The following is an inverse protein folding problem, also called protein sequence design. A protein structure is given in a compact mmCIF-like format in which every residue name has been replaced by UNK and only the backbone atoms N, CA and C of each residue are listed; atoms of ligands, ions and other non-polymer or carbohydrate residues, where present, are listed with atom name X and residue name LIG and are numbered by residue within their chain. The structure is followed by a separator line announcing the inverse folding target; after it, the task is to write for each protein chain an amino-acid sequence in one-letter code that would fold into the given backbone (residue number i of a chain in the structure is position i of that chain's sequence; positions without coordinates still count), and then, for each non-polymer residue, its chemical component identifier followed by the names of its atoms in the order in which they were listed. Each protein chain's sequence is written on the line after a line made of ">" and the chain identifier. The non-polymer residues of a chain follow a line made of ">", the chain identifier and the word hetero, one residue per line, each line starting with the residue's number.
data_IF_337279519405
#
_entry.id   IF_337279519405
#
_cell.length_a   1.000
_cell.length_b   1.000
_cell.length_c   1.000
_cell.angle_alpha   90.00
_cell.angle_beta   90.00
_cell.angle_gamma   90.00
#
_symmetry.space_group_name_H-M   'P 1'
#
loop_
_entity.id
_entity.type
_entity.pdbx_description
1 polymer ?
#
# COMPACT_ATOMS: atom_id res chain seq x y z
N UNK A 1 34.39 -39.61 13.52
CA UNK A 1 33.86 -39.34 12.37
C UNK A 1 32.47 -39.20 12.29
N UNK A 2 31.48 -40.02 12.65
CA UNK A 2 29.85 -40.30 12.24
C UNK A 2 29.27 -39.00 13.46
N UNK A 3 29.87 -39.17 14.80
CA UNK A 3 29.23 -37.72 15.88
C UNK A 3 29.59 -36.53 15.37
N UNK A 4 30.57 -36.06 14.61
CA UNK A 4 30.38 -35.11 14.07
C UNK A 4 29.99 -34.60 12.57
N UNK A 5 29.82 -35.21 11.98
CA UNK A 5 28.84 -34.92 10.74
C UNK A 5 27.24 -35.02 11.24
N UNK A 6 27.01 -35.44 12.06
CA UNK A 6 25.26 -35.39 13.32
C UNK A 6 25.57 -34.30 13.79
N UNK A 7 26.29 -33.66 14.20
CA UNK A 7 26.47 -32.66 15.11
C UNK A 7 26.49 -31.24 14.21
N UNK A 8 27.16 -31.41 12.97
CA UNK A 8 27.33 -30.78 11.62
C UNK A 8 25.64 -30.53 11.37
N UNK A 9 25.23 -31.61 10.41
CA UNK A 9 23.55 -31.78 9.87
C UNK A 9 22.67 -31.04 11.09
N UNK A 10 22.80 -31.42 12.34
CA UNK A 10 22.10 -30.71 13.33
C UNK A 10 22.09 -28.87 13.38
N UNK A 11 23.03 -28.68 13.38
CA UNK A 11 23.33 -27.21 13.49
C UNK A 11 22.77 -26.97 12.03
N UNK A 12 22.62 -27.04 10.82
CA UNK A 12 22.62 -26.62 9.72
C UNK A 12 21.31 -26.60 9.55
N UNK A 13 20.55 -27.93 10.23
CA UNK A 13 18.87 -28.03 10.15
C UNK A 13 18.14 -26.52 11.08
N UNK A 14 19.00 -26.48 12.27
CA UNK A 14 18.51 -25.60 13.48
C UNK A 14 18.84 -24.00 12.48
N UNK A 15 20.12 -23.97 12.57
CA UNK A 15 19.97 -22.75 10.91
C UNK A 15 18.84 -21.87 10.31
N UNK A 16 18.66 -23.39 9.36
CA UNK A 16 17.77 -22.89 8.27
C UNK A 16 16.03 -22.80 8.97
N UNK A 17 15.68 -23.50 10.36
CA UNK A 17 14.88 -23.78 11.16
C UNK A 17 14.51 -21.89 11.32
N UNK A 18 15.56 -21.71 11.83
CA UNK A 18 15.51 -19.98 12.67
C UNK A 18 15.24 -18.80 10.93
N UNK A 19 16.07 -19.56 10.00
CA UNK A 19 15.84 -18.42 8.89
C UNK A 19 14.37 -18.62 8.05
N UNK A 20 13.96 -19.87 8.25
CA UNK A 20 12.75 -20.01 7.76
C UNK A 20 11.78 -19.19 9.00
N UNK A 21 11.69 -19.26 10.03
CA UNK A 21 10.74 -18.86 11.25
C UNK A 21 11.19 -17.50 10.94
N UNK A 22 11.99 -16.84 10.82
CA UNK A 22 11.96 -15.21 10.65
C UNK A 22 11.67 -14.72 9.21
N UNK A 23 11.76 -15.26 8.19
CA UNK A 23 11.08 -15.08 6.98
C UNK A 23 9.71 -15.58 6.93
N UNK A 24 9.08 -16.66 7.24
CA UNK A 24 7.77 -16.81 7.37
C UNK A 24 7.15 -15.59 8.54
N UNK A 25 7.61 -15.58 9.26
CA UNK A 25 7.16 -14.12 9.90
C UNK A 25 6.72 -12.55 9.46
N UNK A 26 7.69 -12.42 8.56
CA UNK A 26 7.57 -11.43 7.70
C UNK A 26 6.42 -11.71 6.61
N UNK A 27 6.36 -12.44 5.88
CA UNK A 27 5.65 -12.97 4.97
C UNK A 27 4.28 -13.00 5.72
N UNK A 28 4.12 -13.61 6.61
CA UNK A 28 3.02 -13.86 7.21
C UNK A 28 2.24 -12.09 7.59
N UNK A 29 3.27 -11.47 8.03
CA UNK A 29 2.90 -9.65 8.30
C UNK A 29 2.76 -9.54 6.95
N UNK A 30 3.03 -9.55 5.67
CA UNK A 30 2.83 -8.70 4.52
C UNK A 30 1.38 -9.71 4.03
N UNK A 31 1.32 -10.70 4.51
CA UNK A 31 -0.41 -11.36 3.97
C UNK A 31 -1.74 -10.53 5.08
N UNK A 32 -0.96 -10.68 6.12
CA UNK A 32 -2.48 -9.52 7.41
C UNK A 32 -2.31 -8.01 6.69
N UNK A 33 -0.97 -8.20 5.60
CA UNK A 33 -1.37 -6.31 5.47
C UNK A 33 -1.83 -6.39 3.82
N UNK A 34 -1.84 -7.73 3.55
CA UNK A 34 -2.82 -7.65 2.22
C UNK A 34 -4.30 -7.83 2.73
N UNK A 35 -4.52 -8.55 3.35
CA UNK A 35 -5.97 -8.71 4.29
C UNK A 35 -6.45 -7.21 4.53
N UNK A 36 -6.03 -6.93 5.38
CA UNK A 36 -5.80 -5.36 6.33
C UNK A 36 -6.45 -4.47 5.15
N UNK A 37 -5.55 -4.43 3.96
CA UNK A 37 -5.45 -2.91 2.68
C UNK A 37 -6.30 -3.68 1.55
N UNK A 38 -6.63 -4.62 1.35
CA UNK A 38 -7.40 -4.89 0.35
C UNK A 38 -9.20 -5.47 -0.35
N UNK A 39 -9.76 -4.79 -0.40
CA UNK A 39 -10.89 -4.93 -0.56
C UNK A 39 -11.65 -3.92 -2.12
N UNK A 40 -10.69 -4.13 -3.14
CA UNK A 40 -10.74 -2.96 -4.34
C UNK A 40 -9.80 -3.54 -5.73
N UNK A 41 -10.46 -3.87 -6.69
CA UNK A 41 -9.92 -4.70 -7.87
C UNK A 41 -9.39 -3.58 -8.51
N UNK A 42 -9.22 -2.24 -8.52
CA UNK A 42 -8.36 -1.25 -8.81
C UNK A 42 -6.94 -1.56 -8.60
N UNK A 43 -6.36 -2.08 -8.01
CA UNK A 43 -4.60 -2.20 -7.19
C UNK A 43 -4.29 -2.93 -8.66
N UNK A 44 -4.81 -4.14 -9.22
CA UNK A 44 -4.21 -4.63 -11.01
C UNK A 44 -3.68 -4.18 -12.00
N UNK A 45 -3.76 -2.87 -12.24
CA UNK A 45 -3.47 -2.20 -13.22
C UNK A 45 -2.06 -1.29 -12.89
N UNK A 46 -0.95 -1.25 -11.74
CA UNK A 46 -0.23 -0.65 -11.77
C UNK A 46 1.39 -0.98 -11.38
N UNK A 47 1.31 -2.53 -11.52
CA UNK A 47 2.91 -3.10 -12.03
C UNK A 47 3.66 -2.23 -13.47
N UNK A 48 3.45 -1.19 -13.47
CA UNK A 48 4.51 -0.41 -14.80
C UNK A 48 4.21 0.95 -14.73
N UNK A 49 5.04 1.59 -13.48
CA UNK A 49 5.37 3.04 -13.49
C UNK A 49 5.68 3.43 -11.84
N UNK A 50 6.91 2.56 -11.74
CA UNK A 50 7.27 2.97 -10.44
C UNK A 50 9.15 3.10 -10.55
N UNK A 51 9.66 3.56 -11.88
CA UNK A 51 11.04 3.82 -11.93
C UNK A 51 10.88 5.22 -12.04
N UNK A 52 11.18 5.68 -10.49
CA UNK A 52 12.03 6.82 -10.39
C UNK A 52 12.14 7.14 -8.69
N UNK A 53 13.37 6.59 -8.44
CA UNK A 53 14.19 7.64 -7.30
C UNK A 53 13.79 7.42 -6.63
N UNK A 54 14.00 6.46 -5.35
CA UNK A 54 14.15 7.25 -3.57
C UNK A 54 15.42 5.89 -3.43
N UNK A 55 16.92 6.57 -3.62
CA UNK A 55 17.86 5.39 -3.30
C UNK A 55 17.67 4.57 -1.94
N UNK A 56 17.21 3.69 -1.26
CA UNK A 56 17.11 3.26 -0.09
C UNK A 56 18.45 3.11 0.24
N UNK A 57 18.91 3.86 0.86
CA UNK A 57 20.27 3.88 1.41
C UNK A 57 20.02 2.47 2.64
N UNK A 58 20.28 1.26 2.99
CA UNK A 58 20.28 0.46 3.81
C UNK A 58 20.63 -0.80 3.70
N UNK A 59 21.58 -1.27 4.40
CA UNK A 59 22.22 -2.44 5.24
C UNK A 59 23.05 -3.16 3.73
N UNK A 60 24.20 -3.20 3.53
CA UNK A 60 24.89 -4.42 2.66
C UNK A 60 25.24 -5.28 3.27
N UNK A 61 23.92 -6.14 3.15
CA UNK A 61 23.70 -7.78 3.14
C UNK A 61 23.30 -8.02 1.58
N UNK A 62 24.71 -8.85 1.16
CA UNK A 62 24.52 -9.67 -0.27
C UNK A 62 23.39 -10.72 -0.49
N UNK A 63 22.37 -10.49 -0.53
CA UNK A 63 21.32 -11.38 -0.73
C UNK A 63 21.90 -11.04 -2.43
N UNK A 64 22.43 -12.70 -2.38
CA UNK A 64 22.52 -12.79 -3.94
C UNK A 64 20.54 -12.86 -4.82
N UNK A 65 20.32 -12.67 -5.72
CA UNK A 65 18.89 -12.38 -6.30
C UNK A 65 19.69 -13.58 -7.72
N UNK A 66 18.71 -14.65 -7.32
CA UNK A 66 18.44 -15.73 -7.64
C UNK A 66 17.66 -15.68 -9.12
N UNK A 67 17.86 -15.72 -9.85
CA UNK A 67 17.35 -15.69 -11.47
C UNK A 67 16.17 -16.83 -11.63
N UNK A 68 15.09 -16.59 -12.07
CA UNK A 68 14.24 -17.75 -12.43
C UNK A 68 14.73 -18.86 -12.81
N UNK A 69 15.73 -19.05 -13.98
CA UNK A 69 16.54 -20.15 -14.47
C UNK A 69 17.24 -20.92 -13.11
N UNK A 70 17.84 -20.22 -12.43
CA UNK A 70 18.60 -20.39 -11.35
C UNK A 70 17.58 -21.52 -10.55
N UNK A 71 16.47 -20.53 -10.21
CA UNK A 71 15.61 -21.38 -8.82
C UNK A 71 14.94 -22.65 -9.54
N UNK A 72 14.55 -22.40 -10.28
CA UNK A 72 14.20 -23.95 -11.61
C UNK A 72 14.98 -25.02 -11.63
N UNK A 73 16.34 -24.72 -11.80
CA UNK A 73 17.74 -25.46 -12.14
C UNK A 73 17.94 -26.22 -10.85
N UNK A 74 18.02 -25.26 -9.35
CA UNK A 74 18.38 -26.39 -7.83
C UNK A 74 16.84 -26.48 -7.39
N UNK A 75 15.67 -26.39 -8.11
CA UNK A 75 14.91 -26.69 -7.62
C UNK A 75 14.43 -28.76 -7.90
N UNK A 76 15.11 -28.60 -9.40
CA UNK A 76 15.10 -29.97 -9.93
C UNK A 76 16.35 -30.81 -9.74
N UNK A 77 17.78 -30.29 -9.37
CA UNK A 77 18.40 -31.05 -8.34
C UNK A 77 18.38 -31.90 -7.17
N UNK A 78 17.25 -31.40 -6.53
CA UNK A 78 16.67 -31.81 -5.02
C UNK A 78 16.36 -33.29 -5.31
N UNK A 79 16.30 -34.14 -4.37
CA UNK A 79 16.01 -35.55 -3.92
C UNK A 79 14.29 -35.63 -3.91
N UNK A 80 13.75 -36.88 -5.08
CA UNK A 80 12.41 -37.14 -4.30
C UNK A 80 11.58 -36.21 -4.71
N UNK A 81 10.12 -36.03 -3.83
CA UNK A 81 9.26 -35.06 -3.50
C UNK A 81 9.57 -34.12 -3.51
N UNK A 82 10.66 -33.38 -2.73
CA UNK A 82 11.50 -32.03 -2.75
C UNK A 82 11.46 -31.38 -3.88
N UNK A 83 11.89 -32.48 -4.89
CA UNK A 83 12.17 -31.82 -5.92
C UNK A 83 10.59 -31.30 -6.97
N UNK A 84 9.85 -31.97 -6.69
CA UNK A 84 8.31 -31.43 -7.72
C UNK A 84 7.51 -30.20 -6.43
N UNK A 85 7.95 -30.37 -5.17
CA UNK A 85 7.52 -29.37 -4.18
C UNK A 85 7.73 -28.00 -4.19
N UNK A 86 9.70 -28.21 -4.88
CA UNK A 86 10.24 -26.47 -4.72
C UNK A 86 10.14 -26.38 -6.17
N UNK A 87 9.39 -27.13 -7.25
CA UNK A 87 9.39 -26.67 -8.22
C UNK A 87 7.67 -26.02 -8.27
N UNK A 88 7.03 -26.29 -7.76
CA UNK A 88 5.66 -25.79 -7.50
C UNK A 88 5.81 -24.72 -6.92
N UNK A 89 7.02 -24.34 -5.98
CA UNK A 89 7.10 -22.69 -5.39
C UNK A 89 7.55 -21.94 -6.26
N UNK A 90 8.59 -22.22 -6.71
CA UNK A 90 9.42 -21.28 -7.97
C UNK A 90 7.86 -21.21 -8.80
N UNK A 91 6.69 -21.55 -9.39
CA UNK A 91 5.84 -21.79 -9.92
C UNK A 91 4.74 -20.72 -9.61
N UNK A 92 4.73 -20.96 -8.35
CA UNK A 92 3.65 -20.01 -6.94
C UNK A 92 4.06 -18.33 -7.20
N UNK A 93 5.96 -18.34 -6.65
CA UNK A 93 6.66 -17.47 -6.86
C UNK A 93 6.37 -16.37 -8.14
N UNK A 94 6.68 -17.46 -9.22
CA UNK A 94 7.14 -16.36 -10.95
C UNK A 94 5.67 -16.07 -11.66
N UNK A 95 4.63 -16.28 -10.92
CA UNK A 95 3.30 -16.34 -11.71
C UNK A 95 3.15 -16.72 -13.07
N UNK A 96 3.53 -17.58 -13.93
CA UNK A 96 3.46 -17.84 -14.80
C UNK A 96 2.81 -18.93 -15.30
N UNK A 97 2.19 -19.30 -14.22
CA UNK A 97 0.70 -19.68 -14.13
C UNK A 97 -0.84 -18.99 -13.91
N UNK A 98 -0.64 -17.43 -13.52
CA UNK A 98 -1.50 -16.63 -13.38
C UNK A 98 -1.76 -15.87 -14.29
N UNK A 99 -1.44 -15.93 -15.30
CA UNK A 99 -1.64 -15.12 -16.47
C UNK A 99 -2.93 -15.40 -16.89
N UNK A 100 -3.84 -16.94 -16.39
CA UNK A 100 -5.13 -17.28 -17.05
C UNK A 100 -5.94 -17.34 -15.94
N UNK A 101 -5.69 -17.07 -14.46
CA UNK A 101 -7.35 -17.41 -13.97
C UNK A 101 -7.10 -16.98 -12.79
N UNK A 102 -6.45 -15.60 -11.64
CA UNK A 102 -7.02 -14.92 -10.91
C UNK A 102 -6.36 -13.92 -10.83
N UNK A 103 -6.71 -12.24 -10.67
CA UNK A 103 -6.58 -10.90 -10.51
C UNK A 103 -6.00 -10.67 -9.12
N UNK A 104 -6.39 -11.31 -8.26
CA UNK A 104 -6.53 -11.21 -6.40
C UNK A 104 -4.94 -11.61 -6.04
N UNK A 105 -4.28 -10.60 -5.67
CA UNK A 105 -3.27 -10.71 -5.21
C UNK A 105 -2.60 -11.23 -3.60
N UNK A 106 -3.93 -11.85 -2.85
CA UNK A 106 -4.03 -12.45 -1.61
C UNK A 106 -4.14 -13.75 -2.20
N UNK A 107 -5.12 -13.95 -3.29
CA UNK A 107 -4.72 -15.62 -3.83
C UNK A 107 -3.76 -16.03 -4.24
N UNK A 108 -2.91 -15.00 -4.50
CA UNK A 108 -1.31 -15.29 -5.09
C UNK A 108 -0.16 -15.81 -3.95
N UNK A 109 -0.32 -14.74 -2.70
CA UNK A 109 0.02 -14.87 -1.61
C UNK A 109 -0.65 -16.21 -1.09
N UNK A 110 -1.32 -16.80 -0.81
CA UNK A 110 -2.14 -17.66 -0.24
C UNK A 110 -1.37 -18.91 -0.80
N UNK A 111 -1.33 -19.41 -1.89
CA UNK A 111 -0.83 -19.92 -2.85
C UNK A 111 0.78 -20.29 -2.64
N UNK A 112 1.53 -19.14 -2.78
CA UNK A 112 2.49 -19.22 -2.50
C UNK A 112 3.43 -19.73 -1.19
N UNK A 113 2.65 -19.25 -0.13
CA UNK A 113 2.55 -19.57 1.64
C UNK A 113 2.55 -21.29 1.34
N UNK A 114 1.13 -21.89 1.12
CA UNK A 114 0.92 -23.11 0.96
C UNK A 114 1.81 -23.77 0.26
N UNK A 115 2.40 -23.72 -0.85
CA UNK A 115 3.45 -24.51 -1.73
C UNK A 115 5.05 -23.87 -0.71
N UNK A 116 5.34 -23.12 -0.10
CA UNK A 116 6.38 -22.77 0.57
C UNK A 116 6.46 -23.48 1.88
N UNK A 117 4.90 -24.01 2.48
CA UNK A 117 4.98 -24.50 3.66
C UNK A 117 4.90 -26.35 3.01
N UNK A 118 4.46 -26.61 2.07
CA UNK A 118 4.50 -28.05 1.44
C UNK A 118 6.09 -28.47 1.79
N UNK A 119 6.75 -27.74 1.01
CA UNK A 119 8.47 -27.27 0.85
C UNK A 119 9.17 -27.56 1.66
N UNK A 120 8.47 -26.63 3.06
CA UNK A 120 9.21 -26.92 4.28
C UNK A 120 9.29 -27.84 4.96
N UNK A 121 8.10 -28.45 5.00
CA UNK A 121 7.88 -29.84 5.48
C UNK A 121 8.17 -30.83 5.58
N UNK A 122 8.12 -31.15 3.91
CA UNK A 122 9.11 -32.39 2.78
C UNK A 122 10.17 -31.78 3.13
N UNK A 123 11.07 -30.95 3.84
CA UNK A 123 12.55 -30.65 4.05
C UNK A 123 12.78 -31.43 5.79
N UNK A 124 11.46 -31.79 6.31
CA UNK A 124 11.62 -31.34 7.89
C UNK A 124 11.69 -30.65 8.16
N UNK A 125 11.43 -29.32 7.82
CA UNK A 125 11.00 -28.31 8.66
C UNK A 125 10.02 -27.64 9.58
N UNK A 126 9.71 -26.99 10.47
CA UNK A 126 8.19 -26.65 10.87
C UNK A 126 7.62 -25.34 10.09
N UNK A 127 6.42 -25.40 9.96
CA UNK A 127 6.01 -24.37 9.29
C UNK A 127 5.07 -23.18 10.42
N UNK A 128 5.44 -22.45 11.67
CA UNK A 128 5.10 -22.00 12.48
C UNK A 128 3.82 -20.66 11.84
N UNK A 129 2.70 -20.70 12.59
CA UNK A 129 1.47 -19.15 11.82
C UNK A 129 1.70 -18.67 13.08
N UNK A 130 1.74 -17.55 12.59
CA UNK A 130 1.90 -15.95 13.29
C UNK A 130 0.66 -16.17 14.57
N UNK A 131 1.66 -16.14 15.66
CA UNK A 131 1.14 -16.09 16.81
C UNK A 131 -0.03 -14.77 17.10
N UNK A 132 -1.04 -15.40 17.29
CA UNK A 132 -2.68 -14.21 17.22
C UNK A 132 -2.52 -12.71 18.16
N UNK A 133 -1.82 -13.58 19.20
CA UNK A 133 -1.02 -12.29 20.37
C UNK A 133 -0.13 -11.07 19.29
N UNK A 134 0.47 -11.58 18.50
CA UNK A 134 1.73 -10.52 17.56
C UNK A 134 0.73 -10.18 16.92
N UNK A 135 -0.02 -10.46 16.46
CA UNK A 135 -1.21 -10.40 15.02
C UNK A 135 -1.90 -9.38 15.79
N UNK A 136 -2.71 -9.62 16.76
CA UNK A 136 -3.48 -8.51 17.31
C UNK A 136 -2.91 -7.59 18.01
N UNK A 137 -1.86 -7.57 18.56
CA UNK A 137 -0.95 -6.22 18.83
C UNK A 137 -0.17 -5.33 17.77
N UNK A 138 -0.25 -5.98 16.52
CA UNK A 138 0.50 -5.27 15.36
C UNK A 138 -1.01 -4.47 14.92
N UNK A 139 -1.76 -5.03 14.56
CA UNK A 139 -3.30 -4.70 14.05
C UNK A 139 -3.64 -3.46 15.07
N UNK A 140 -3.42 -3.75 16.91
CA UNK A 140 -4.03 -2.51 17.29
C UNK A 140 -2.91 -1.40 17.34
N UNK A 141 -1.35 -1.39 17.39
CA UNK A 141 -0.62 -0.64 16.63
C UNK A 141 -0.61 0.37 15.39
N UNK A 142 -1.25 -1.05 14.42
CA UNK A 142 -1.47 -0.14 13.21
C UNK A 142 -2.91 1.00 13.36
N UNK A 143 -3.82 0.27 13.64
CA UNK A 143 -5.39 0.94 13.99
C UNK A 143 -4.93 2.59 14.79
N UNK A 144 -4.31 2.02 16.21
CA UNK A 144 -4.05 3.14 16.70
C UNK A 144 -2.89 4.20 15.93
N UNK A 145 -1.88 3.86 15.26
CA UNK A 145 -1.47 4.89 14.19
C UNK A 145 -2.08 5.69 13.14
N UNK A 146 -3.44 5.21 12.72
CA UNK A 146 -3.98 5.26 11.50
C UNK A 146 -5.30 6.41 12.24
N UNK A 147 -5.42 5.66 13.77
CA UNK A 147 -6.44 7.13 14.37
C UNK A 147 -5.51 8.49 15.00
N UNK A 148 -4.53 8.06 15.39
CA UNK A 148 -3.43 9.47 15.50
C UNK A 148 -3.43 10.22 14.14
N UNK A 149 -3.13 9.54 13.06
CA UNK A 149 -2.73 9.92 11.60
C UNK A 149 -4.53 11.00 11.24
N UNK A 150 -5.34 10.15 11.63
CA UNK A 150 -6.99 10.32 11.21
C UNK A 150 -7.03 11.86 12.17
N UNK A 151 -6.63 11.79 13.87
CA UNK A 151 -6.62 13.04 14.29
C UNK A 151 -5.97 14.31 14.00
N UNK A 152 -4.51 13.90 13.70
CA UNK A 152 -4.09 14.97 13.28
C UNK A 152 -4.63 15.40 12.29
N UNK A 153 -5.01 14.82 10.86
CA UNK A 153 -5.44 14.92 9.30
C UNK A 153 -6.90 16.32 9.97
N UNK A 154 -7.84 15.55 10.67
CA UNK A 154 -9.05 16.22 11.46
C UNK A 154 -8.28 17.69 11.74
N UNK A 155 -7.39 17.73 12.70
CA UNK A 155 -7.24 18.69 12.99
C UNK A 155 -6.39 20.18 11.97
N UNK A 156 -6.08 19.44 11.09
CA UNK A 156 -5.17 20.33 10.19
C UNK A 156 -6.15 20.62 9.48
N UNK A 157 -7.22 19.79 8.66
CA UNK A 157 -8.15 20.44 7.91
C UNK A 157 -9.33 21.06 8.50
N UNK A 158 -9.53 21.27 9.71
CA UNK A 158 -10.06 22.10 10.67
C UNK A 158 -9.61 23.79 10.45
N UNK A 159 -8.51 23.70 10.92
CA UNK A 159 -7.58 24.80 11.16
C UNK A 159 -6.95 25.08 9.79
N UNK A 160 -7.06 24.63 8.60
CA UNK A 160 -6.86 25.07 7.28
C UNK A 160 -7.45 26.33 6.60
N UNK A 161 -6.62 27.17 6.04
CA UNK A 161 -7.60 28.60 5.52
C UNK A 161 -6.53 28.61 4.00
N UNK A 162 -5.82 28.00 3.39
CA UNK A 162 -5.67 27.61 2.10
C UNK A 162 -5.97 27.14 1.43
N UNK A 163 -6.66 27.25 0.54
CA UNK A 163 -7.74 26.48 -0.75
C UNK A 163 -6.52 25.35 -1.32
N UNK A 164 -5.15 25.95 -1.86
CA UNK A 164 -4.41 25.22 -2.63
C UNK A 164 -3.62 23.92 -1.27
N UNK A 165 -3.55 24.15 -0.28
CA UNK A 165 -2.80 23.67 0.85
C UNK A 165 -3.90 22.74 1.60
N UNK A 166 -5.34 22.89 1.82
CA UNK A 166 -6.66 22.89 1.78
C UNK A 166 -6.90 20.95 0.89
N UNK A 167 -7.03 21.05 -0.14
CA UNK A 167 -7.66 19.91 -1.18
C UNK A 167 -6.56 18.58 -0.75
N UNK A 168 -5.44 18.50 -1.03
CA UNK A 168 -4.28 17.35 -0.30
C UNK A 168 -4.80 17.36 0.69
N UNK A 169 -5.20 17.71 1.50
CA UNK A 169 -5.70 17.13 3.26
C UNK A 169 -6.47 16.68 3.25
N UNK A 170 -7.70 17.31 2.72
CA UNK A 170 -9.28 17.15 3.12
C UNK A 170 -9.61 15.55 1.98
N UNK A 171 -8.34 15.54 0.44
CA UNK A 171 -8.05 14.34 -0.30
C UNK A 171 -8.06 13.28 0.82
N UNK A 172 -6.98 13.27 1.45
CA UNK A 172 -6.09 12.38 2.30
C UNK A 172 -7.18 11.96 3.55
N UNK A 173 -7.87 12.84 4.19
CA UNK A 173 -8.71 12.33 5.33
C UNK A 173 -9.84 11.57 4.47
N UNK A 174 -10.16 12.33 3.65
CA UNK A 174 -11.86 11.61 3.06
C UNK A 174 -11.16 9.63 2.40
N UNK A 175 -10.24 10.06 1.98
CA UNK A 175 -9.41 8.42 2.07
C UNK A 175 -8.95 7.60 3.00
N UNK A 176 -8.81 7.79 3.82
CA UNK A 176 -8.23 7.64 5.16
C UNK A 176 -9.99 6.72 5.90
N UNK A 177 -11.01 7.94 5.83
CA UNK A 177 -12.27 7.51 6.30
C UNK A 177 -12.62 6.50 5.27
N UNK A 178 -12.25 6.19 4.30
CA UNK A 178 -13.03 5.47 2.86
C UNK A 178 -12.41 4.37 3.41
N UNK A 179 -11.39 4.40 3.44
CA UNK A 179 -10.47 2.86 3.02
C UNK A 179 -9.83 2.82 4.49
N UNK A 180 -10.03 3.13 5.77
CA UNK A 180 -8.92 2.92 6.91
C UNK A 180 -7.05 3.08 6.20
N UNK A 181 -6.69 3.69 5.49
CA UNK A 181 -5.42 4.13 4.94
C UNK A 181 -4.86 5.48 5.17
N UNK A 182 -3.55 5.32 5.60
CA UNK A 182 -2.50 6.94 5.34
C UNK A 182 -2.80 6.85 4.22
N UNK A 183 -2.34 7.95 3.79
CA UNK A 183 -2.34 8.61 2.30
C UNK A 183 -1.58 9.83 2.33
N UNK A 184 -0.17 9.75 1.96
CA UNK A 184 0.56 10.70 1.14
C UNK A 184 0.39 11.23 0.26
N UNK A 185 -0.42 12.09 0.03
CA UNK A 185 -0.92 12.36 -2.20
C UNK A 185 0.04 14.15 -2.11
N UNK A 186 1.23 13.77 -3.18
CA UNK A 186 1.45 15.11 -3.19
C UNK A 186 0.28 15.92 -4.07
N UNK A 187 0.49 17.03 -4.28
CA UNK A 187 -0.82 17.84 -5.29
C UNK A 187 -1.05 17.26 -6.31
N UNK A 188 -0.48 16.69 -7.27
CA UNK A 188 -0.25 16.33 -8.57
C UNK A 188 -0.99 14.55 -8.31
N UNK A 189 -1.14 14.64 -7.29
CA UNK A 189 -2.17 12.76 -7.24
C UNK A 189 -2.99 12.55 -7.09
N UNK A 190 -3.83 14.28 -6.63
CA UNK A 190 -5.17 14.52 -5.86
C UNK A 190 -6.23 13.91 -6.38
N UNK A 191 -6.10 14.66 -8.25
CA UNK A 191 -6.87 13.72 -9.41
C UNK A 191 -7.09 12.56 -8.75
N UNK A 192 -6.37 11.85 -9.06
CA UNK A 192 -6.15 10.62 -8.83
C UNK A 192 -7.10 9.81 -8.12
N UNK A 193 -6.53 10.18 -6.52
CA UNK A 193 -7.28 9.95 -5.68
C UNK A 193 -8.74 10.34 -5.52
N UNK A 194 -9.33 11.18 -6.32
CA UNK A 194 -10.47 11.61 -6.16
C UNK A 194 -11.44 10.19 -7.21
N UNK A 195 -11.03 10.06 -8.31
CA UNK A 195 -11.34 9.41 -9.11
C UNK A 195 -11.37 7.80 -8.29
N UNK A 196 -10.62 7.39 -7.66
CA UNK A 196 -10.71 6.66 -6.61
C UNK A 196 -11.61 6.27 -5.87
N UNK A 197 -11.83 7.54 -5.19
CA UNK A 197 -13.34 7.74 -4.27
C UNK A 197 -14.56 8.03 -4.43
N UNK A 198 -14.60 7.93 -5.80
CA UNK A 198 -15.63 7.74 -6.29
C UNK A 198 -17.25 7.00 -6.09
N UNK A 199 -16.30 5.81 -5.98
CA UNK A 199 -17.49 4.46 -5.55
C UNK A 199 -17.45 4.15 -3.58
N UNK A 200 -16.51 5.34 -2.94
CA UNK A 200 -16.89 4.89 -1.94
C UNK A 200 -18.04 6.01 -0.90
N UNK A 201 -17.19 7.32 -2.02
CA UNK A 201 -18.24 8.66 -1.48
C UNK A 201 -19.28 9.06 -1.42
N UNK A 202 -20.52 9.55 -0.74
CA UNK A 202 -21.91 9.82 -0.88
C UNK A 202 -21.73 10.86 -1.91
N UNK A 203 -22.81 10.82 -2.85
CA UNK A 203 -22.77 11.71 -3.95
C UNK A 203 -22.26 12.92 -3.96
N UNK A 204 -23.10 13.45 -2.97
CA UNK A 204 -22.87 15.54 -2.65
C UNK A 204 -21.62 15.13 -2.22
N UNK A 205 -20.80 14.76 -1.45
CA UNK A 205 -19.57 14.56 -1.04
C UNK A 205 -18.61 14.92 -2.18
N UNK A 206 -19.04 13.46 -3.00
CA UNK A 206 -18.03 13.28 -4.16
C UNK A 206 -17.90 14.54 -4.96
N UNK A 207 -19.44 15.16 -5.53
CA UNK A 207 -19.65 16.39 -6.18
C UNK A 207 -18.82 17.39 -5.74
N UNK A 208 -18.75 17.78 -4.28
CA UNK A 208 -18.23 18.70 -4.35
C UNK A 208 -16.81 18.98 -3.58
N UNK A 209 -16.26 18.08 -3.50
CA UNK A 209 -14.42 17.50 -3.73
C UNK A 209 -14.09 17.55 -5.07
N UNK A 210 -15.12 17.43 -6.19
CA UNK A 210 -14.88 17.36 -7.79
C UNK A 210 -15.03 18.97 -8.15
N UNK A 211 -15.75 19.39 -7.38
CA UNK A 211 -15.67 20.93 -7.98
C UNK A 211 -14.87 21.86 -7.15
N UNK A 212 -14.45 21.49 -5.93
CA UNK A 212 -13.44 21.95 -5.29
C UNK A 212 -11.63 21.93 -5.73
N UNK A 213 -11.81 20.57 -6.55
CA UNK A 213 -10.30 20.21 -7.39
C UNK A 213 -10.21 21.11 -8.29
N UNK A 214 -11.43 21.20 -9.42
CA UNK A 214 -11.36 21.90 -10.05
C UNK A 214 -11.05 23.18 -10.20
N UNK A 215 -11.90 24.04 -9.48
CA UNK A 215 -11.64 25.43 -9.30
C UNK A 215 -10.09 25.36 -8.66
N UNK A 216 -9.90 24.50 -7.65
CA UNK A 216 -8.10 25.14 -7.41
C UNK A 216 -6.94 24.74 -8.45
N UNK A 217 -7.74 24.20 -9.46
CA UNK A 217 -6.60 23.65 -10.36
C UNK A 217 -6.76 24.90 -11.65
N UNK A 218 -7.92 25.19 -11.65
CA UNK A 218 -8.49 26.69 -12.43
C UNK A 218 -7.54 27.72 -11.90
N UNK A 219 -7.65 27.90 -10.34
CA UNK A 219 -6.93 29.04 -9.90
C UNK A 219 -5.47 28.92 -10.13
N UNK A 220 -4.26 27.64 -10.07
CA UNK A 220 -3.48 27.35 -10.33
C UNK A 220 -2.39 27.85 -11.33
N UNK A 221 -3.67 27.22 -12.57
CA UNK A 221 -3.46 28.02 -13.59
C UNK A 221 -3.64 29.19 -14.64
N UNK A 222 -4.41 29.97 -14.01
CA UNK A 222 -4.08 31.38 -13.73
C UNK A 222 -3.18 31.90 -13.24
N UNK A 223 -2.81 31.41 -12.12
CA UNK A 223 -1.33 32.03 -11.29
C UNK A 223 -0.42 32.01 -12.06
N UNK A 224 -0.14 30.81 -12.72
CA UNK A 224 1.08 30.29 -13.85
C UNK A 224 1.21 31.39 -14.77
N UNK A 225 0.17 31.59 -15.40
CA UNK A 225 -0.52 32.40 -16.60
C UNK A 225 -0.33 34.07 -16.04
N UNK A 226 -0.18 34.58 -15.12
CA UNK A 226 -0.32 35.71 -14.24
C UNK A 226 0.89 35.86 -14.56
N UNK A 227 2.13 35.68 -14.49
CA UNK A 227 3.94 35.70 -14.30
C UNK A 227 4.53 36.73 -15.84
N UNK A 228 3.38 37.21 -16.77
CA UNK A 228 3.75 38.20 -17.46
C UNK A 228 3.13 39.41 -18.35
N UNK A 229 1.69 39.73 -17.75
CA UNK A 229 1.58 41.13 -18.34
C UNK A 229 0.51 41.07 -16.91
N UNK A 230 0.30 42.99 -17.14
CA UNK A 230 -0.36 43.88 -15.86
C UNK A 230 -1.78 43.49 -16.73
N UNK A 231 -2.64 42.62 -16.60
CA UNK A 231 -3.97 42.44 -17.14
C UNK A 231 -5.00 41.97 -16.18
N UNK A 232 -5.32 43.55 -15.53
CA UNK A 232 -6.93 43.74 -14.10
C UNK A 232 -7.94 42.98 -13.94
N UNK A 233 -8.27 42.31 -15.49
CA UNK A 233 -9.19 41.14 -15.86
C UNK A 233 -8.63 40.07 -15.11
N UNK A 234 -7.32 39.85 -14.88
CA UNK A 234 -6.93 38.26 -14.75
C UNK A 234 -6.81 38.34 -13.18
N UNK A 235 -6.68 39.35 -12.37
CA UNK A 235 -6.94 39.31 -10.98
C UNK A 235 -8.23 39.32 -10.50
N UNK A 236 -9.08 39.98 -11.05
CA UNK A 236 -10.51 39.68 -10.53
C UNK A 236 -10.80 38.38 -10.74
N UNK A 237 -10.37 37.56 -11.93
CA UNK A 237 -11.42 36.12 -12.28
C UNK A 237 -10.02 35.22 -10.79
N UNK A 238 -8.98 35.44 -10.69
CA UNK A 238 -8.22 34.82 -9.70
C UNK A 238 -8.91 35.04 -8.39
N UNK A 239 -9.06 36.39 -7.86
CA UNK A 239 -10.17 36.55 -6.34
C UNK A 239 -11.30 35.89 -6.64
N UNK A 240 -12.03 36.09 -7.69
CA UNK A 240 -13.69 35.57 -7.45
C UNK A 240 -12.82 33.81 -7.21
N UNK A 241 -12.11 33.15 -7.81
CA UNK A 241 -12.00 31.92 -7.88
C UNK A 241 -11.76 31.19 -6.29
N UNK A 242 -10.53 32.18 -5.62
CA UNK A 242 -10.45 32.11 -4.49
C UNK A 242 -11.45 32.30 -3.48
N UNK A 243 -11.96 32.99 -3.63
CA UNK A 243 -13.76 33.60 -2.80
C UNK A 243 -14.14 31.99 -2.83
N UNK A 244 -14.96 31.99 -4.15
CA UNK A 244 -15.80 30.77 -4.23
C UNK A 244 -14.97 29.24 -3.70
N UNK A 245 -13.61 29.44 -3.55
CA UNK A 245 -12.76 28.30 -2.91
C UNK A 245 -13.09 28.37 -1.33
N UNK A 246 -12.86 29.57 -0.43
CA UNK A 246 -12.86 29.82 0.59
C UNK A 246 -13.97 30.25 1.36
N UNK A 247 -14.96 30.93 0.78
CA UNK A 247 -16.36 31.02 1.32
C UNK A 247 -17.08 30.37 0.97
N UNK A 248 -17.37 29.17 0.21
CA UNK A 248 -18.52 28.22 -0.19
C UNK A 248 -17.69 26.71 -0.75
N UNK A 249 -16.80 26.01 -1.07
CA UNK A 249 -16.43 25.05 -1.24
C UNK A 249 -15.65 24.15 0.11
N UNK A 250 -14.93 25.35 0.20
CA UNK A 250 -14.04 24.38 1.80
C UNK A 250 -14.82 24.24 2.98
N UNK A 251 -15.95 25.42 3.18
CA UNK A 251 -16.85 25.70 4.44
C UNK A 251 -18.37 24.20 4.01
N UNK A 252 -18.43 24.14 2.96
CA UNK A 252 -19.21 22.30 2.44
C UNK A 252 -18.22 21.40 2.99
N UNK A 253 -17.72 21.34 1.85
CA UNK A 253 -16.59 20.51 1.98
C UNK A 253 -16.04 20.01 3.51
N UNK A 254 -15.43 21.10 4.53
CA UNK A 254 -15.25 20.44 5.67
C UNK A 254 -16.75 19.96 6.60
N UNK A 255 -17.62 20.59 6.70
CA UNK A 255 -19.06 19.76 6.99
C UNK A 255 -18.81 18.29 6.71
N UNK A 256 -19.05 18.10 5.79
CA UNK A 256 -19.43 16.84 5.12
C UNK A 256 -18.03 15.89 5.62
N UNK A 257 -17.07 16.11 5.39
CA UNK A 257 -15.61 15.30 5.81
C UNK A 257 -15.31 15.05 7.19
N UNK A 258 -15.85 16.30 7.84
CA UNK A 258 -16.06 15.69 9.68
C UNK A 258 -17.29 15.49 10.15
N UNK A 259 -18.25 15.44 9.87
CA UNK A 259 -19.45 14.99 10.00
C UNK A 259 -19.80 13.43 9.27
N UNK A 260 -18.54 12.79 8.46
CA UNK A 260 -18.71 11.31 8.21
C UNK A 260 -18.23 10.79 9.27
N UNK A 261 -17.07 11.48 10.41
CA UNK A 261 -16.38 10.98 11.27
C UNK A 261 -17.48 10.70 12.36
N UNK A 262 -18.81 11.23 12.71
CA UNK A 262 -19.66 10.89 14.42
C UNK A 262 -20.83 9.39 13.66
N UNK A 263 -20.49 8.78 13.13
CA UNK A 263 -21.69 8.00 12.85
C UNK A 263 -20.92 6.37 12.68
N UNK A 264 -19.56 5.83 13.03
CA UNK A 264 -18.85 4.59 13.53
C UNK A 264 -18.45 4.97 14.46
#
# INVERSE_FOLDING_TARGET
>A
MPSENAERRGSVLDNLQKQLDEAVLDMQLYGKALDVFEDDPATSDKDNKLKNGMEFEGSEEQHVQLSTTERTFLAKDLPGQLSSKAQALVEALEGKLFLTFSRNPQQRFDSFMDALRDTAEESGLLFKKLDERLERSMLHSHHKLTFYELKDLIAQVSSETDPVSFLPKVAALLFLQAYNKALQAPGSAVGAVITLLKDKLPAATFKVLTECHATTVKLLALQDAATGDEDDCTSDRMLEKKEDLEERLMPELKSLALGTSKEQ
#
